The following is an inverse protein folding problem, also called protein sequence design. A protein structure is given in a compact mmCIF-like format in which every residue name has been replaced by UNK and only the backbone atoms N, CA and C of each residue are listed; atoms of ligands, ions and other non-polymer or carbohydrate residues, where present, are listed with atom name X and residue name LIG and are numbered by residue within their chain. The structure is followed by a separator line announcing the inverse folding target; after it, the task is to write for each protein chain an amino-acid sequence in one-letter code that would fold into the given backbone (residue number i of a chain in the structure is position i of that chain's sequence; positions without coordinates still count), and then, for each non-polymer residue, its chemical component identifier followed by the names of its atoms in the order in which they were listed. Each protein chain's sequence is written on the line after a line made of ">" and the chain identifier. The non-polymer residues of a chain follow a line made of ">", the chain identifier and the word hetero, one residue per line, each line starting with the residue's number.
data_IF_013498990972
#
_entry.id   IF_013498990972
#
_cell.length_a   1.000
_cell.length_b   1.000
_cell.length_c   1.000
_cell.angle_alpha   90.00
_cell.angle_beta   90.00
_cell.angle_gamma   90.00
#
_symmetry.space_group_name_H-M   'P 1'
#
loop_
_entity.id
_entity.type
_entity.pdbx_description
1 polymer ?
#
# COMPACT_ATOMS: atom_id res chain seq x y z
N UNK A 1 -56.88 -22.84 13.05
CA UNK A 1 -56.49 -24.11 12.08
C UNK A 1 -55.95 -23.48 10.72
N UNK A 2 -54.87 -23.56 10.66
CA UNK A 2 -54.18 -23.71 9.01
C UNK A 2 -53.79 -21.87 8.75
N UNK A 3 -52.57 -21.58 8.42
CA UNK A 3 -51.03 -22.29 8.17
C UNK A 3 -50.24 -21.27 7.63
N UNK A 4 -48.87 -21.47 8.44
CA UNK A 4 -47.62 -20.75 7.89
C UNK A 4 -47.62 -20.98 6.65
N UNK A 5 -47.37 -19.56 5.70
CA UNK A 5 -46.39 -19.33 4.34
C UNK A 5 -45.89 -18.22 4.30
N UNK A 6 -44.33 -17.99 4.79
CA UNK A 6 -43.76 -16.92 4.76
C UNK A 6 -43.29 -16.96 3.19
N UNK A 7 -43.80 -15.75 2.29
CA UNK A 7 -43.25 -16.34 0.37
C UNK A 7 -42.23 -15.39 0.70
N UNK A 8 -41.01 -15.86 0.68
CA UNK A 8 -39.49 -14.89 0.46
C UNK A 8 -39.72 -14.78 -0.68
N UNK A 9 -39.90 -13.94 -2.08
CA UNK A 9 -40.46 -14.30 -3.09
C UNK A 9 -38.74 -13.55 -3.65
N UNK A 10 -38.07 -13.91 -4.44
CA UNK A 10 -36.84 -14.06 -4.79
C UNK A 10 -36.37 -12.43 -6.40
N UNK A 11 -36.22 -11.21 -5.25
CA UNK A 11 -35.91 -10.40 -5.89
C UNK A 11 -34.60 -10.39 -7.09
N UNK A 12 -34.90 -10.77 -8.19
CA UNK A 12 -33.90 -11.41 -9.09
C UNK A 12 -33.34 -9.53 -9.69
N UNK A 13 -32.85 -8.84 -8.61
CA UNK A 13 -31.79 -7.47 -9.11
C UNK A 13 -30.86 -7.97 -9.77
N UNK A 14 -30.45 -7.50 -10.80
CA UNK A 14 -29.98 -6.97 -12.41
C UNK A 14 -28.92 -7.04 -11.45
N UNK A 15 -27.93 -7.50 -11.64
CA UNK A 15 -26.44 -7.81 -11.93
C UNK A 15 -25.56 -7.35 -13.45
N UNK A 16 -26.29 -5.63 -13.32
CA UNK A 16 -25.51 -4.68 -14.22
C UNK A 16 -24.15 -4.31 -13.30
N UNK A 17 -22.92 -5.54 -13.29
CA UNK A 17 -21.88 -5.09 -13.00
C UNK A 17 -20.94 -4.26 -13.76
N UNK A 18 -20.87 -2.85 -14.07
CA UNK A 18 -20.28 -1.99 -14.82
C UNK A 18 -19.17 -2.41 -14.60
N UNK A 19 -18.45 -2.29 -16.19
CA UNK A 19 -16.85 -1.40 -16.46
C UNK A 19 -16.67 -0.58 -14.95
N UNK A 20 -15.78 -0.42 -14.68
CA UNK A 20 -15.17 0.69 -14.00
C UNK A 20 -15.55 1.73 -13.01
N UNK A 21 -15.25 0.89 -11.73
CA UNK A 21 -15.11 1.89 -10.81
C UNK A 21 -13.32 1.80 -10.35
N UNK A 22 -12.92 1.89 -10.93
CA UNK A 22 -11.23 2.52 -10.36
C UNK A 22 -12.22 4.25 -9.35
N UNK A 23 -12.30 3.79 -8.35
CA UNK A 23 -12.45 4.40 -6.98
C UNK A 23 -11.11 4.33 -6.62
N UNK A 24 -10.27 5.47 -6.44
CA UNK A 24 -9.30 5.23 -5.71
C UNK A 24 -9.61 5.04 -4.21
N UNK A 25 -8.96 4.26 -4.25
CA UNK A 25 -9.01 3.84 -1.99
C UNK A 25 -8.10 4.54 -1.62
N UNK A 26 -7.49 5.22 -2.46
CA UNK A 26 -6.76 6.49 -1.55
C UNK A 26 -7.16 7.40 -0.45
N UNK A 27 -7.80 6.79 0.40
CA UNK A 27 -8.58 7.59 1.72
C UNK A 27 -7.45 8.67 1.60
N UNK A 28 -7.47 9.56 3.03
CA UNK A 28 -6.20 10.88 2.86
C UNK A 28 -4.98 9.78 3.88
N UNK A 29 -5.71 8.31 4.37
CA UNK A 29 -4.57 8.23 5.14
C UNK A 29 -3.23 7.13 4.57
N UNK A 30 -3.55 6.79 3.08
CA UNK A 30 -2.41 6.48 2.16
C UNK A 30 -1.44 6.67 2.02
N UNK A 31 -1.70 8.17 1.13
CA UNK A 31 -0.48 9.62 0.87
C UNK A 31 -0.10 9.57 1.84
N UNK A 32 -0.50 10.46 3.12
CA UNK A 32 0.08 10.50 3.99
C UNK A 32 1.17 9.84 4.67
N UNK A 33 0.46 8.43 4.75
CA UNK A 33 1.69 7.39 5.66
C UNK A 33 2.67 7.01 4.59
N UNK A 34 2.19 7.48 3.61
CA UNK A 34 3.50 6.67 2.13
C UNK A 34 4.97 8.05 2.38
N UNK A 35 4.49 8.92 2.24
CA UNK A 35 5.08 10.09 2.57
C UNK A 35 6.05 10.29 3.63
N UNK A 36 5.24 9.90 5.15
CA UNK A 36 6.07 10.31 6.53
C UNK A 36 6.97 8.30 6.28
N UNK A 37 6.64 7.16 6.11
CA UNK A 37 7.53 6.72 6.05
C UNK A 37 8.59 6.15 5.18
N UNK A 38 8.49 6.99 3.63
CA UNK A 38 9.30 7.14 2.99
C UNK A 38 10.29 7.87 3.05
N UNK A 39 10.04 9.75 4.19
CA UNK A 39 10.93 10.04 4.45
C UNK A 39 11.85 9.60 5.96
N UNK A 40 11.29 8.51 6.89
CA UNK A 40 11.97 8.34 7.70
C UNK A 40 13.16 6.98 7.27
N UNK A 41 12.13 6.44 6.37
CA UNK A 41 13.48 5.34 5.14
C UNK A 41 14.53 5.79 5.12
N UNK A 42 14.22 6.93 4.37
CA UNK A 42 15.51 7.50 2.95
C UNK A 42 16.37 8.43 3.86
N UNK A 43 15.68 8.93 5.07
CA UNK A 43 16.86 9.76 6.44
C UNK A 43 17.72 8.19 7.09
N UNK A 44 16.81 7.42 7.30
CA UNK A 44 18.11 5.94 8.16
C UNK A 44 18.82 5.62 6.90
N UNK A 45 18.26 5.78 5.47
CA UNK A 45 19.18 5.25 4.40
C UNK A 45 20.39 6.07 3.97
N UNK A 46 19.87 7.30 4.31
CA UNK A 46 21.18 8.32 4.31
C UNK A 46 22.01 8.30 5.40
N UNK A 47 21.65 8.20 6.53
CA UNK A 47 22.85 7.99 7.78
C UNK A 47 22.82 6.49 7.95
N UNK A 48 23.09 5.83 7.14
CA UNK A 48 23.52 4.54 6.74
C UNK A 48 24.46 4.30 5.95
N UNK A 49 24.14 5.39 4.45
CA UNK A 49 25.20 4.89 3.75
C UNK A 49 25.75 6.18 3.15
N UNK A 50 25.60 7.77 3.63
CA UNK A 50 26.21 8.58 3.66
C UNK A 50 25.84 9.51 1.85
N UNK A 51 25.73 8.83 0.58
CA UNK A 51 25.51 9.16 -0.44
C UNK A 51 24.08 8.66 -0.98
N UNK A 52 23.43 8.98 -0.30
CA UNK A 52 21.99 9.00 -0.88
C UNK A 52 21.15 10.29 -1.18
N UNK A 53 20.67 10.65 -1.86
CA UNK A 53 20.08 11.92 -2.29
C UNK A 53 18.41 11.44 -1.71
N UNK A 54 18.63 12.65 -0.24
CA UNK A 54 16.98 12.39 0.69
C UNK A 54 15.93 12.84 -0.20
N UNK A 55 15.66 14.21 -1.00
CA UNK A 55 14.95 14.37 -1.64
C UNK A 55 14.57 13.44 -2.66
N UNK A 56 15.30 13.30 -3.73
CA UNK A 56 15.62 12.02 -4.82
C UNK A 56 14.76 10.38 -4.12
N UNK A 57 15.35 10.25 -3.56
CA UNK A 57 14.85 8.82 -2.51
C UNK A 57 13.51 8.79 -2.28
N UNK A 58 13.19 10.09 -1.18
CA UNK A 58 11.74 9.95 -1.14
C UNK A 58 10.95 10.18 -2.38
N UNK A 59 11.05 11.04 -3.54
CA UNK A 59 10.26 10.76 -4.48
C UNK A 59 10.30 9.62 -5.28
N UNK A 60 11.41 8.96 -5.47
CA UNK A 60 11.41 7.21 -5.69
C UNK A 60 10.70 6.24 -5.05
N UNK A 61 10.48 6.34 -3.83
CA UNK A 61 9.81 5.68 -2.71
C UNK A 61 8.31 5.98 -3.30
N UNK A 62 7.78 7.04 -3.29
CA UNK A 62 6.54 7.41 -3.46
C UNK A 62 5.80 7.03 -5.05
N UNK A 63 6.92 7.22 -5.69
CA UNK A 63 6.84 6.53 -7.08
C UNK A 63 6.52 5.25 -7.32
N UNK A 64 7.27 4.28 -6.53
CA UNK A 64 6.73 3.02 -6.10
C UNK A 64 5.59 2.59 -5.56
N UNK A 65 5.48 3.18 -4.13
CA UNK A 65 3.79 3.38 -4.18
C UNK A 65 3.19 3.26 -4.85
N UNK A 66 2.94 4.82 -5.95
CA UNK A 66 1.90 4.43 -6.79
C UNK A 66 2.04 3.57 -8.25
N UNK A 67 3.03 2.84 -8.21
CA UNK A 67 2.80 1.26 -9.42
C UNK A 67 2.57 0.32 -8.66
N UNK A 68 2.41 0.22 -7.11
CA UNK A 68 1.24 -0.96 -6.74
C UNK A 68 -0.14 -0.93 -7.21
N UNK A 69 -0.35 -1.90 -7.20
CA UNK A 69 -1.90 -2.40 -8.27
C UNK A 69 -2.81 -2.35 -6.88
N UNK A 70 -2.87 -2.54 -5.80
CA UNK A 70 -3.67 -2.53 -4.82
C UNK A 70 -3.03 -1.47 -3.20
N UNK A 71 -3.81 -0.73 -2.50
CA UNK A 71 -3.80 -0.43 -1.51
C UNK A 71 -3.23 -1.48 -0.69
N UNK A 72 -3.62 -3.01 -0.61
CA UNK A 72 -3.05 -3.66 0.54
C UNK A 72 -1.59 -4.51 0.57
N UNK A 73 -1.10 -3.91 -0.63
CA UNK A 73 0.16 -4.03 -1.23
C UNK A 73 1.36 -2.81 -0.99
N UNK A 74 0.48 -1.63 -1.01
CA UNK A 74 0.85 -0.24 -0.36
C UNK A 74 1.23 -0.37 0.92
N UNK A 75 -0.03 -1.31 1.83
CA UNK A 75 0.16 -1.09 3.00
C UNK A 75 0.90 -2.01 3.78
N UNK A 76 1.43 -3.53 3.02
CA UNK A 76 2.34 -4.17 3.09
C UNK A 76 3.40 -3.52 3.43
N UNK A 77 3.85 -3.06 1.94
CA UNK A 77 5.33 -2.24 1.60
C UNK A 77 5.72 -1.50 2.47
N UNK A 78 4.66 -0.84 3.04
CA UNK A 78 4.87 0.69 4.05
C UNK A 78 5.42 -0.38 5.15
N UNK A 79 4.23 -1.26 5.92
CA UNK A 79 5.03 -1.80 7.12
C UNK A 79 6.42 -2.60 7.24
N UNK A 80 6.62 -3.22 5.83
CA UNK A 80 8.10 -3.62 5.65
C UNK A 80 9.25 -2.11 5.92
N UNK A 81 8.82 -1.78 5.03
CA UNK A 81 10.17 -0.10 5.02
C UNK A 81 9.70 0.22 6.43
N UNK A 82 8.72 0.68 7.19
CA UNK A 82 8.87 0.93 8.49
C UNK A 82 9.47 -0.03 9.76
N UNK A 83 9.24 -1.45 9.72
CA UNK A 83 9.98 -2.08 10.10
C UNK A 83 11.88 -2.22 10.04
N UNK A 84 12.15 -2.02 9.13
CA UNK A 84 13.12 -1.61 8.62
C UNK A 84 14.20 -0.18 8.85
N UNK A 85 13.49 0.45 9.30
CA UNK A 85 14.04 1.93 9.90
C UNK A 85 15.22 1.59 11.11
N UNK A 86 14.00 0.38 11.94
CA UNK A 86 14.58 -0.37 13.28
C UNK A 86 15.71 -0.88 13.36
N UNK A 87 15.96 -1.41 11.57
CA UNK A 87 17.37 -2.83 11.28
C UNK A 87 18.56 -1.86 11.65
N UNK A 88 19.59 -3.12 11.45
CA UNK A 88 20.77 -2.70 11.15
C UNK A 88 21.43 -1.89 9.52
N UNK A 89 21.98 -0.67 9.65
CA UNK A 89 22.57 -0.04 8.19
C UNK A 89 22.64 -1.19 7.06
N UNK A 90 22.88 -2.37 7.34
CA UNK A 90 23.74 -3.23 6.46
C UNK A 90 22.54 -4.18 5.52
N UNK A 91 21.25 -4.07 6.61
CA UNK A 91 19.97 -4.35 5.98
C UNK A 91 18.89 -3.65 5.60
N UNK A 92 19.26 -2.40 5.22
CA UNK A 92 18.23 -1.28 5.08
C UNK A 92 17.99 -0.65 3.54
N UNK A 93 19.42 -1.07 2.80
CA UNK A 93 19.12 -1.07 1.66
C UNK A 93 18.17 -2.68 0.85
N UNK A 94 18.23 -3.59 1.41
CA UNK A 94 17.99 -5.14 1.47
C UNK A 94 16.48 -4.84 1.36
N UNK A 95 15.69 -3.95 2.23
CA UNK A 95 14.29 -3.68 2.90
C UNK A 95 13.58 -2.92 1.28
N UNK A 96 14.34 -2.37 1.00
CA UNK A 96 13.12 -1.35 -0.23
C UNK A 96 12.84 -2.43 -1.31
N UNK A 97 13.44 -3.27 -1.38
CA UNK A 97 13.90 -4.29 -2.40
C UNK A 97 12.40 -5.26 -1.84
N UNK A 98 12.44 -6.11 -1.03
CA UNK A 98 11.50 -6.74 -0.14
C UNK A 98 10.33 -6.08 -0.05
N UNK A 99 10.05 -4.61 0.35
CA UNK A 99 8.83 -3.89 0.31
C UNK A 99 8.32 -3.83 -1.11
N UNK A 100 8.86 -3.41 -2.08
CA UNK A 100 8.29 -2.94 -3.23
C UNK A 100 8.40 -4.03 -4.16
N UNK A 101 8.75 -5.48 -3.66
CA UNK A 101 8.76 -6.78 -4.26
C UNK A 101 7.13 -7.02 -4.90
N UNK A 102 6.57 -6.84 -3.80
CA UNK A 102 5.16 -7.39 -3.71
C UNK A 102 4.54 -6.74 -4.94
N UNK A 103 4.60 -5.43 -5.45
CA UNK A 103 3.81 -4.28 -6.06
C UNK A 103 4.43 -4.63 -7.72
N UNK A 104 5.34 -5.39 -7.60
CA UNK A 104 5.74 -5.56 -8.81
C UNK A 104 5.43 -6.64 -9.58
N UNK A 105 4.50 -7.32 -8.79
CA UNK A 105 4.17 -8.71 -9.62
C UNK A 105 2.34 -8.97 -9.34
#
# INVERSE_FOLDING_TARGET
>A
MNMHKTIVRPVAILLAAGFGVAIGACGPHSEYRIENVCEDYCERLYDCTDTTDIEDCIDECIDQADRCDTDSDIEEALDILDECIAESCNEIIGCSIEAWGECII
#
